data_IF_680062965372
#
_entry.id   IF_680062965372
#
_cell.length_a   1.000
_cell.length_b   1.000
_cell.length_c   1.000
_cell.angle_alpha   90.00
_cell.angle_beta   90.00
_cell.angle_gamma   90.00
#
_symmetry.space_group_name_H-M   'P 1'
#
loop_
_entity.id
_entity.type
_entity.pdbx_description
1 polymer ?
#
# COMPACT_ATOMS: atom_id res chain seq x y z
N UNK A 1 0.22 -30.91 68.98
CA UNK A 1 0.43 -31.97 67.15
C UNK A 1 -0.69 -31.43 66.82
N UNK A 2 -1.20 -30.99 65.53
CA UNK A 2 -0.69 -31.07 64.48
C UNK A 2 -0.79 -29.42 63.64
N UNK A 3 -0.08 -28.73 63.42
CA UNK A 3 -1.26 -27.78 62.36
C UNK A 3 -1.10 -28.17 60.48
N UNK A 4 -2.19 -27.95 60.18
CA UNK A 4 -2.25 -27.75 59.10
C UNK A 4 -2.22 -26.77 58.30
N UNK A 5 -1.01 -26.85 57.29
CA UNK A 5 -0.68 -25.61 56.68
C UNK A 5 -1.32 -25.99 55.16
N UNK A 6 -2.09 -25.28 54.84
CA UNK A 6 -2.92 -25.09 53.32
C UNK A 6 -2.11 -24.64 52.80
N UNK A 7 -1.15 -24.91 51.82
CA UNK A 7 -0.77 -24.84 50.18
C UNK A 7 -1.24 -24.44 49.38
N UNK A 8 -1.65 -22.38 48.75
CA UNK A 8 -1.86 -22.67 47.45
C UNK A 8 -1.33 -22.43 46.56
N UNK A 9 -1.05 -23.24 46.05
CA UNK A 9 -0.20 -23.02 44.31
C UNK A 9 -1.17 -22.40 43.61
N UNK A 10 -0.90 -21.01 43.46
CA UNK A 10 -1.02 -20.33 42.29
C UNK A 10 -0.36 -20.49 41.09
N UNK A 11 -1.17 -21.39 40.12
CA UNK A 11 -0.25 -21.41 38.11
C UNK A 11 -0.54 -20.25 38.05
N UNK A 12 0.74 -19.62 37.63
CA UNK A 12 0.87 -19.08 36.84
C UNK A 12 0.64 -18.93 35.54
N UNK A 13 -0.23 -18.66 34.71
CA UNK A 13 -0.83 -19.01 33.34
C UNK A 13 0.03 -18.42 32.06
N UNK A 14 1.05 -18.44 31.78
CA UNK A 14 1.50 -17.74 30.42
C UNK A 14 1.32 -17.23 29.70
N UNK A 15 0.32 -16.71 29.74
CA UNK A 15 -0.36 -16.21 28.54
C UNK A 15 0.55 -16.04 27.20
N UNK A 16 0.76 -17.13 26.62
CA UNK A 16 1.46 -17.10 25.37
C UNK A 16 0.33 -16.15 24.14
N UNK A 17 0.82 -15.02 24.41
CA UNK A 17 0.23 -14.26 23.66
C UNK A 17 0.52 -14.57 21.73
N UNK A 18 -0.25 -15.48 21.03
CA UNK A 18 0.53 -15.68 19.76
C UNK A 18 -0.04 -14.36 18.78
N UNK A 19 1.19 -13.84 18.61
CA UNK A 19 1.21 -12.85 17.74
C UNK A 19 0.66 -13.15 16.34
N UNK A 20 0.09 -12.55 15.81
CA UNK A 20 -0.60 -13.47 14.44
C UNK A 20 1.16 -13.18 13.41
N UNK A 21 1.19 -14.21 12.90
CA UNK A 21 2.21 -14.07 11.91
C UNK A 21 1.73 -13.60 10.72
N UNK A 22 2.14 -12.41 10.31
CA UNK A 22 2.43 -11.35 9.29
C UNK A 22 2.32 -12.50 7.94
N UNK A 23 1.66 -12.20 7.32
CA UNK A 23 1.72 -13.31 5.71
C UNK A 23 3.15 -13.23 5.35
N UNK A 24 3.31 -14.41 4.71
CA UNK A 24 4.23 -14.66 3.65
C UNK A 24 4.07 -14.17 2.64
N UNK A 25 4.82 -13.91 1.77
CA UNK A 25 4.44 -13.27 0.12
C UNK A 25 5.54 -14.38 -0.75
N UNK A 26 5.07 -14.67 -1.38
CA UNK A 26 5.71 -15.78 -2.39
C UNK A 26 6.57 -14.88 -3.59
N UNK A 27 5.41 -14.30 -4.11
CA UNK A 27 5.79 -13.32 -5.07
C UNK A 27 4.38 -12.20 -5.19
N UNK A 28 5.23 -11.22 -6.74
CA UNK A 28 4.21 -9.80 -6.31
C UNK A 28 3.75 -9.88 -8.00
N UNK A 29 3.03 -9.25 -8.28
CA UNK A 29 2.87 -9.42 -10.40
C UNK A 29 2.39 -8.02 -10.38
N UNK A 30 2.68 -7.00 -11.17
CA UNK A 30 2.28 -6.17 -11.12
C UNK A 30 1.93 -5.84 -12.56
N UNK A 31 0.27 -5.61 -13.14
CA UNK A 31 0.29 -5.45 -14.64
C UNK A 31 -0.54 -3.51 -14.68
N UNK A 32 0.08 -3.21 -15.90
CA UNK A 32 -0.86 -2.05 -16.49
C UNK A 32 -1.08 -2.47 -17.72
N UNK A 33 -2.21 -1.49 -18.33
CA UNK A 33 -2.94 -1.54 -19.47
C UNK A 33 -2.63 -0.40 -20.21
N UNK A 34 -2.55 -0.19 -21.29
CA UNK A 34 -2.72 1.54 -21.88
C UNK A 34 -3.68 2.37 -21.58
N UNK A 35 -5.02 1.68 -21.32
CA UNK A 35 -6.07 1.89 -21.02
C UNK A 35 -6.21 2.84 -19.41
N UNK A 36 -5.57 2.29 -18.62
CA UNK A 36 -5.28 2.84 -17.35
C UNK A 36 -4.64 4.08 -17.54
N UNK A 37 -4.02 4.47 -18.55
CA UNK A 37 -3.13 5.91 -18.64
C UNK A 37 -4.32 6.87 -18.87
N UNK A 38 -5.04 8.14 -17.74
CA UNK A 38 -6.20 8.63 -18.08
C UNK A 38 -5.83 10.25 -18.42
N UNK A 39 -4.42 10.71 -18.51
CA UNK A 39 -3.70 11.54 -18.99
C UNK A 39 -2.58 11.70 -19.63
N UNK A 40 -2.26 13.09 -20.36
CA UNK A 40 -0.98 12.56 -21.00
C UNK A 40 0.73 12.91 -20.18
N UNK A 41 0.38 13.37 -19.11
CA UNK A 41 1.58 13.51 -17.87
C UNK A 41 1.56 11.63 -17.30
N UNK A 42 0.57 11.51 -17.18
CA UNK A 42 0.51 9.74 -16.63
C UNK A 42 1.13 9.05 -17.86
N UNK A 43 1.05 9.23 -19.21
CA UNK A 43 1.81 8.47 -20.39
C UNK A 43 3.05 8.65 -20.20
N UNK A 44 3.70 9.82 -19.61
CA UNK A 44 5.39 10.00 -19.83
C UNK A 44 5.83 8.20 -18.46
N UNK A 45 5.09 7.77 -18.09
CA UNK A 45 5.69 7.11 -16.71
C UNK A 45 4.71 5.62 -17.55
N UNK A 46 3.66 5.52 -18.01
CA UNK A 46 3.57 4.40 -18.56
C UNK A 46 3.77 3.17 -18.85
N UNK A 47 5.31 3.09 -19.16
CA UNK A 47 6.34 2.26 -19.57
C UNK A 47 6.78 0.98 -18.03
N UNK A 48 7.00 1.64 -17.40
CA UNK A 48 7.66 1.76 -16.05
C UNK A 48 6.52 1.46 -14.49
N UNK A 49 5.00 2.05 -14.99
CA UNK A 49 4.26 2.09 -13.77
C UNK A 49 4.32 0.17 -12.78
N UNK A 50 4.01 -0.42 -13.77
CA UNK A 50 3.94 -1.63 -13.11
C UNK A 50 5.06 -2.12 -12.51
N UNK A 51 6.25 -1.78 -12.97
CA UNK A 51 7.77 -2.09 -12.28
C UNK A 51 8.28 -1.12 -11.30
N UNK A 52 7.60 -0.05 -11.26
CA UNK A 52 7.69 0.72 -10.22
C UNK A 52 7.13 0.53 -9.17
N UNK A 53 6.08 0.22 -9.04
CA UNK A 53 5.13 -0.45 -8.22
C UNK A 53 5.32 -1.68 -7.46
N UNK A 54 6.26 -2.38 -8.66
CA UNK A 54 5.99 -3.79 -7.73
C UNK A 54 7.37 -3.73 -6.88
N UNK A 55 8.41 -3.04 -7.55
CA UNK A 55 9.07 -3.05 -6.63
C UNK A 55 9.32 -1.94 -5.46
N UNK A 56 8.21 -1.34 -5.56
CA UNK A 56 8.09 -0.47 -4.14
C UNK A 56 7.15 -1.75 -3.11
N UNK A 57 6.32 -2.25 -3.50
CA UNK A 57 5.82 -3.06 -2.51
C UNK A 57 6.52 -4.23 -2.08
N UNK A 58 7.66 -4.65 -2.75
CA UNK A 58 8.56 -5.71 -2.40
C UNK A 58 9.65 -5.18 -1.40
N UNK A 59 9.85 -4.15 -2.11
CA UNK A 59 11.10 -3.08 -0.45
C UNK A 59 10.21 -2.57 0.52
N UNK A 60 9.32 -2.76 0.47
CA UNK A 60 8.34 -2.95 1.82
C UNK A 60 8.69 -4.64 2.29
N UNK A 61 8.30 -5.97 1.70
CA UNK A 61 8.60 -6.60 2.06
C UNK A 61 9.20 -7.70 2.64
N UNK A 62 10.49 -6.84 2.53
CA UNK A 62 11.97 -7.86 2.16
C UNK A 62 12.16 -8.75 3.72
N UNK A 63 11.67 -8.44 4.73
CA UNK A 63 11.53 -9.35 6.22
C UNK A 63 10.33 -10.44 5.37
N UNK A 64 9.68 -10.04 4.57
CA UNK A 64 7.96 -11.06 4.45
C UNK A 64 8.38 -11.92 3.32
N UNK A 65 9.96 -11.82 2.22
CA UNK A 65 9.54 -12.56 1.21
C UNK A 65 10.25 -13.91 1.39
N UNK A 66 9.28 -15.42 0.80
CA UNK A 66 9.73 -16.88 0.96
C UNK A 66 9.09 -17.01 -0.15
N UNK A 67 9.65 -18.81 -0.18
CA UNK A 67 9.38 -20.10 -1.15
C UNK A 67 8.15 -19.93 -1.42
N UNK A 68 7.62 -19.97 -0.35
CA UNK A 68 6.01 -20.18 0.13
C UNK A 68 5.51 -18.71 0.82
N UNK A 69 4.16 -18.57 0.61
CA UNK A 69 3.54 -17.86 0.99
C UNK A 69 2.26 -17.12 -0.07
N UNK A 70 1.89 -16.26 -0.28
CA UNK A 70 0.57 -15.61 -0.83
C UNK A 70 1.50 -14.97 -2.43
N UNK A 71 0.70 -14.99 -3.40
CA UNK A 71 0.77 -14.40 -4.28
C UNK A 71 0.06 -13.02 -4.13
N UNK A 72 0.51 -12.06 -4.40
CA UNK A 72 -0.06 -10.29 -4.81
C UNK A 72 0.32 -10.04 -6.23
N UNK A 73 -1.39 -10.33 -6.29
CA UNK A 73 -1.61 -9.21 -8.18
C UNK A 73 -1.78 -8.24 -8.29
N UNK A 74 -1.54 -7.52 -8.76
CA UNK A 74 -2.11 -5.86 -8.58
C UNK A 74 -2.06 -5.47 -10.38
N UNK A 75 -3.84 -5.27 -10.42
CA UNK A 75 -3.91 -4.65 -11.97
C UNK A 75 -4.20 -3.40 -11.83
N UNK A 76 -3.22 -2.51 -12.62
CA UNK A 76 -3.46 -1.16 -12.85
C UNK A 76 -4.54 -0.51 -13.25
N UNK A 77 -5.79 -0.12 -12.95
CA UNK A 77 -7.16 0.57 -13.75
C UNK A 77 -6.99 1.79 -14.15
N UNK A 78 -6.79 2.85 -13.65
CA UNK A 78 -6.41 4.12 -13.19
C UNK A 78 -4.95 4.16 -13.45
N UNK A 79 -3.98 5.35 -13.89
CA UNK A 79 -3.21 6.77 -13.53
C UNK A 79 -3.62 7.84 -14.15
N UNK A 80 -3.26 8.84 -13.12
CA UNK A 80 -3.41 10.04 -13.56
C UNK A 80 -2.71 10.87 -12.61
N UNK A 81 -2.12 12.02 -13.60
CA UNK A 81 -0.76 12.76 -12.80
C UNK A 81 -1.24 14.05 -13.27
N UNK A 82 -2.70 14.67 -12.77
CA UNK A 82 -2.85 16.03 -12.62
C UNK A 82 -1.82 16.72 -12.27
N UNK A 83 -1.64 17.78 -12.74
CA UNK A 83 -0.71 19.00 -12.07
C UNK A 83 -1.19 19.79 -10.91
N UNK A 84 -0.54 20.08 -9.87
CA UNK A 84 -0.78 20.74 -8.31
C UNK A 84 -1.89 21.57 -8.80
N UNK A 85 -1.52 22.59 -9.96
CA UNK A 85 -2.49 23.32 -9.86
C UNK A 85 -3.90 22.76 -10.63
N UNK A 86 -4.08 22.17 -11.36
CA UNK A 86 -5.36 21.24 -11.61
C UNK A 86 -6.34 20.20 -10.54
N UNK A 87 -4.99 19.92 -9.58
CA UNK A 87 -5.49 18.93 -8.47
C UNK A 87 -6.37 19.85 -7.75
N UNK A 88 -5.19 21.38 -7.54
CA UNK A 88 -6.18 22.20 -6.33
C UNK A 88 -7.10 22.89 -6.93
N UNK A 89 -7.98 23.11 -7.85
CA UNK A 89 -8.45 23.41 -8.87
C UNK A 89 -9.49 22.37 -8.62
N UNK A 90 -9.70 21.39 -8.13
CA UNK A 90 -10.56 20.31 -8.80
C UNK A 90 -10.96 20.22 -9.99
N UNK A 91 -9.77 20.31 -10.96
CA UNK A 91 -10.25 20.55 -12.21
C UNK A 91 -9.77 18.65 -12.80
N UNK A 92 -8.85 18.47 -12.28
CA UNK A 92 -8.49 16.52 -12.35
C UNK A 92 -7.81 16.41 -11.03
N UNK A 93 -7.54 15.21 -10.62
CA UNK A 93 -7.47 14.75 -9.71
C UNK A 93 -5.84 13.61 -10.08
N UNK A 94 -4.91 13.65 -8.98
CA UNK A 94 -3.77 12.74 -9.06
C UNK A 94 -3.65 11.37 -8.28
N UNK A 95 -4.22 10.80 -9.13
CA UNK A 95 -5.04 9.32 -9.01
C UNK A 95 -4.28 8.02 -9.40
N UNK A 96 -3.99 6.87 -8.40
CA UNK A 96 -3.63 5.98 -8.75
C UNK A 96 -4.88 4.49 -8.06
N UNK A 97 -5.74 3.86 -9.09
CA UNK A 97 -6.67 3.17 -8.96
C UNK A 97 -6.14 1.92 -9.44
N UNK A 98 -6.40 0.20 -8.46
CA UNK A 98 -5.78 -0.55 -9.29
C UNK A 98 -6.38 -1.76 -8.25
N UNK A 99 -7.06 -2.76 -8.92
CA UNK A 99 -7.34 -4.21 -8.43
C UNK A 99 -6.43 -5.01 -7.86
N UNK A 100 -6.01 -5.36 -6.34
CA UNK A 100 -5.44 -5.94 -5.68
C UNK A 100 -6.44 -7.31 -5.55
N UNK A 101 -5.54 -8.43 -5.86
CA UNK A 101 -5.92 -9.60 -5.29
C UNK A 101 -4.51 -10.53 -4.88
N UNK A 102 -5.00 -10.85 -3.41
CA UNK A 102 -4.02 -11.60 -2.83
C UNK A 102 -4.34 -13.23 -2.93
N UNK A 103 -3.94 -13.97 -2.90
CA UNK A 103 -4.14 -15.86 -3.01
C UNK A 103 -3.29 -16.15 -2.62
N UNK A 104 -3.54 -17.24 -1.67
CA UNK A 104 -2.79 -18.42 -1.47
C UNK A 104 -2.31 -19.99 -2.09
N UNK A 105 -1.63 -20.23 -2.51
CA UNK A 105 -1.57 -21.68 -3.03
C UNK A 105 -1.37 -23.42 -2.37
N UNK A 106 -0.94 -22.54 -0.92
CA UNK A 106 -0.75 -23.63 0.18
C UNK A 106 -1.87 -24.19 0.85
N UNK A 107 -2.52 -22.72 0.87
CA UNK A 107 -3.84 -23.38 2.42
C UNK A 107 -5.27 -22.16 2.23
N UNK A 108 -5.46 -22.16 1.05
CA UNK A 108 -6.05 -21.16 0.71
C UNK A 108 -7.27 -20.16 1.84
N UNK A 109 -6.32 -20.04 2.37
CA UNK A 109 -6.41 -19.39 3.77
C UNK A 109 -6.91 -17.54 3.60
N UNK A 110 -5.71 -17.40 2.53
CA UNK A 110 -5.66 -15.61 2.32
C UNK A 110 -6.02 -15.57 0.63
N UNK A 111 -7.60 -15.14 0.67
CA UNK A 111 -8.09 -14.57 -0.70
C UNK A 111 -8.38 -12.96 0.01
N UNK A 112 -7.74 -12.29 -0.61
CA UNK A 112 -8.35 -10.85 -0.42
C UNK A 112 -8.55 -10.39 -2.16
N UNK A 113 -9.48 -9.44 -2.40
CA UNK A 113 -9.80 -9.10 -3.01
C UNK A 113 -10.26 -7.59 -3.21
N UNK A 114 -9.97 -6.55 -3.40
CA UNK A 114 -10.04 -5.19 -3.46
C UNK A 114 -9.38 -3.87 -4.39
N UNK A 115 -10.75 -3.24 -4.68
CA UNK A 115 -9.83 -2.07 -5.00
C UNK A 115 -9.11 -1.12 -4.05
N UNK A 116 -8.08 -0.37 -5.01
CA UNK A 116 -7.32 0.69 -4.25
C UNK A 116 -7.11 1.87 -4.82
N UNK A 117 -7.47 2.68 -4.17
CA UNK A 117 -7.20 4.13 -4.85
C UNK A 117 -6.62 4.93 -3.94
N UNK A 118 -5.54 5.69 -4.15
CA UNK A 118 -4.77 6.85 -3.60
C UNK A 118 -4.86 7.92 -4.55
N UNK A 119 -4.69 8.79 -3.67
CA UNK A 119 -4.64 10.06 -4.51
C UNK A 119 -3.89 11.26 -3.55
N UNK A 120 -3.08 11.91 -4.45
CA UNK A 120 -2.12 13.06 -4.07
C UNK A 120 -2.43 14.33 -3.39
N UNK A 121 -4.39 13.64 -2.65
CA UNK A 121 -4.58 15.50 -2.46
C UNK A 121 -4.51 15.44 -0.71
N UNK A 122 -3.28 15.92 -0.44
CA UNK A 122 -2.93 15.87 1.26
C UNK A 122 -1.61 17.15 1.44
N UNK A 123 -2.06 18.04 0.59
CA UNK A 123 -0.19 19.25 1.37
C UNK A 123 -1.15 20.41 0.76
N UNK A 124 -1.13 21.61 1.99
CA UNK A 124 -1.67 22.70 1.98
C UNK A 124 -1.14 23.36 0.92
N UNK A 125 -1.49 23.42 -0.04
CA UNK A 125 -0.62 24.61 -1.34
C UNK A 125 -0.84 26.15 -1.79
N UNK A 126 -1.48 26.15 -0.16
CA UNK A 126 -1.56 27.87 0.15
C UNK A 126 -1.54 28.31 1.62
N UNK A 127 -0.78 29.27 1.99
CA UNK A 127 -0.81 29.94 3.30
C UNK A 127 -2.30 30.57 3.48
N UNK A 128 -2.10 30.73 4.67
CA UNK A 128 -3.00 31.53 5.00
C UNK A 128 -3.29 33.40 4.69
N UNK A 129 -2.41 33.37 4.24
CA UNK A 129 -2.46 34.61 3.51
C UNK A 129 -2.56 34.64 2.02
N UNK A 130 -2.86 33.97 1.19
CA UNK A 130 -3.50 33.20 -0.06
C UNK A 130 -1.92 33.01 -0.82
N UNK A 131 -0.58 33.07 -0.56
CA UNK A 131 0.55 33.31 -0.86
C UNK A 131 0.95 31.09 -1.19
N UNK A 132 1.17 30.82 -2.63
CA UNK A 132 1.43 29.54 -2.81
C UNK A 132 3.02 29.11 -1.78
N UNK A 133 2.58 28.13 -1.07
CA UNK A 133 3.76 27.38 0.08
C UNK A 133 5.13 26.75 -1.07
N UNK A 134 6.17 26.90 -0.99
CA UNK A 134 7.03 26.87 -1.25
C UNK A 134 6.91 24.92 -1.54
N UNK A 135 7.03 24.61 -2.93
CA UNK A 135 6.61 22.71 -3.38
C UNK A 135 5.22 22.83 -3.41
N UNK A 136 4.60 23.38 -3.00
CA UNK A 136 2.90 23.47 -3.13
C UNK A 136 2.44 23.15 -4.87
N UNK A 137 3.55 23.21 -5.86
CA UNK A 137 3.47 22.74 -6.51
C UNK A 137 4.46 22.17 -7.49
N UNK A 138 4.90 20.62 -6.51
CA UNK A 138 5.80 19.98 -7.54
C UNK A 138 5.66 19.26 -9.05
N UNK A 139 6.37 19.38 -9.54
CA UNK A 139 6.52 18.22 -10.91
C UNK A 139 5.75 17.29 -10.68
N UNK A 140 5.31 17.03 -11.86
CA UNK A 140 4.83 15.49 -12.25
C UNK A 140 5.66 13.93 -11.44
N UNK A 141 6.58 14.52 -11.12
CA UNK A 141 7.51 13.35 -11.28
C UNK A 141 7.63 13.05 -9.31
N UNK A 142 6.94 13.93 -8.82
CA UNK A 142 7.11 13.78 -7.12
C UNK A 142 5.53 13.16 -7.07
N UNK A 143 4.65 13.49 -7.61
CA UNK A 143 3.34 12.57 -7.58
C UNK A 143 3.20 11.82 -8.23
N UNK A 144 3.65 11.14 -9.13
CA UNK A 144 4.27 9.97 -9.26
C UNK A 144 4.41 8.89 -8.09
N UNK A 145 5.75 9.25 -8.02
CA UNK A 145 6.74 9.02 -7.02
C UNK A 145 5.70 8.83 -5.42
N UNK A 146 4.54 9.63 -5.11
CA UNK A 146 3.66 9.42 -4.01
C UNK A 146 2.71 8.35 -4.06
N UNK A 147 2.49 8.31 -5.48
CA UNK A 147 1.28 7.61 -5.71
C UNK A 147 1.75 6.44 -5.36
N UNK A 148 2.75 5.92 -5.63
CA UNK A 148 3.54 4.80 -6.31
C UNK A 148 3.96 4.12 -4.51
N UNK A 149 4.09 4.85 -3.71
CA UNK A 149 4.35 4.93 -2.68
C UNK A 149 3.45 4.53 -1.87
N UNK A 150 1.90 5.61 -2.15
CA UNK A 150 1.19 5.21 -0.69
C UNK A 150 0.20 4.15 -1.62
N UNK A 151 0.18 3.40 -2.70
CA UNK A 151 -0.35 2.23 -3.40
C UNK A 151 -0.05 0.94 -2.80
N UNK A 152 1.76 1.07 -2.75
CA UNK A 152 2.27 -0.03 -2.03
C UNK A 152 2.27 0.02 -0.74
N UNK A 153 2.47 0.84 0.06
CA UNK A 153 1.85 1.70 1.48
C UNK A 153 0.14 0.67 1.83
N UNK A 154 -0.70 0.78 1.13
CA UNK A 154 -1.90 0.29 1.28
C UNK A 154 -1.85 -0.86 0.87
N UNK A 155 -1.45 -2.08 -0.33
CA UNK A 155 -1.31 -2.94 -0.12
C UNK A 155 -0.71 -3.73 0.94
N UNK A 156 0.80 -3.42 1.70
CA UNK A 156 1.19 -4.06 2.56
C UNK A 156 0.25 -4.13 4.23
N UNK A 157 -0.26 -2.48 4.44
CA UNK A 157 -1.40 -2.93 5.27
C UNK A 157 -2.42 -3.62 5.78
N UNK A 158 -3.03 -4.07 4.58
CA UNK A 158 -3.77 -4.82 4.56
C UNK A 158 -3.23 -6.68 4.66
N UNK A 159 -2.33 -6.82 4.25
CA UNK A 159 -1.45 -8.25 4.51
C UNK A 159 -1.42 -8.35 6.14
N UNK A 160 -2.41 -9.60 6.72
CA UNK A 160 -2.65 -9.80 7.65
C UNK A 160 -1.64 -10.94 8.88
#
# INVERSE_FOLDING_TARGET
MFRKILMTTTALFFATTAFAQDTMVKEVDVSADITAISNAEAAAYWTNAADDLENAIVARLVDRIGEEGSKISVDIDELSLANSFQNQLGLEDAVMVGMVKVTSETDNADFDTYELTVSALSAQAFAADGTVLEGAFTDTPEYYAALISAFADGVVSRLK
#
